data_IF_831845900974
#
_entry.id   IF_831845900974
#
_cell.length_a   1.000
_cell.length_b   1.000
_cell.length_c   1.000
_cell.angle_alpha   90.00
_cell.angle_beta   90.00
_cell.angle_gamma   90.00
#
_symmetry.space_group_name_H-M   'P 1'
#
loop_
_entity.id
_entity.type
_entity.pdbx_description
1 polymer ?
#
# COMPACT_ATOMS: atom_id res chain seq x y z
N UNK A 1 9.08 4.19 -23.64
CA UNK A 1 9.03 4.56 -22.86
C UNK A 1 7.84 4.02 -21.92
N UNK A 2 7.85 3.32 -21.42
CA UNK A 2 6.21 2.88 -21.03
C UNK A 2 4.74 4.33 -20.44
N UNK A 3 3.74 4.17 -21.26
CA UNK A 3 3.03 4.76 -20.93
C UNK A 3 1.97 4.21 -19.64
N UNK A 4 1.60 4.71 -18.39
CA UNK A 4 0.90 4.88 -17.59
C UNK A 4 -0.29 6.13 -17.12
N UNK A 5 -1.43 4.93 -17.32
CA UNK A 5 -2.37 5.42 -17.05
C UNK A 5 -2.85 5.39 -15.01
N UNK A 6 -3.28 6.33 -14.42
CA UNK A 6 -3.83 6.02 -13.04
C UNK A 6 -5.35 6.53 -13.00
N UNK A 7 -6.40 5.48 -12.69
CA UNK A 7 -7.18 5.20 -12.69
C UNK A 7 -7.77 6.01 -10.93
N UNK A 8 -8.10 7.15 -10.90
CA UNK A 8 -8.15 7.47 -9.44
C UNK A 8 -6.69 8.73 -9.05
N UNK A 9 -7.51 9.98 -8.69
CA UNK A 9 -6.14 10.71 -8.48
C UNK A 9 -6.39 10.88 -6.83
N UNK A 10 -6.67 9.80 -5.96
CA UNK A 10 -6.88 10.25 -4.66
C UNK A 10 -5.23 9.77 -3.96
N UNK A 11 -5.47 9.83 -2.72
CA UNK A 11 -3.88 9.72 -1.81
C UNK A 11 -2.72 8.86 -2.47
N UNK A 12 -3.80 7.24 -2.94
CA UNK A 12 -2.80 6.42 -3.04
C UNK A 12 -2.57 6.42 -4.65
N UNK A 13 -3.22 7.20 -5.22
CA UNK A 13 -2.88 7.31 -6.83
C UNK A 13 -1.76 8.59 -6.84
N UNK A 14 -2.25 9.59 -6.06
CA UNK A 14 -1.15 10.46 -5.80
C UNK A 14 0.27 9.99 -5.74
N UNK A 15 0.19 9.58 -4.34
CA UNK A 15 1.07 8.80 -3.89
C UNK A 15 2.33 8.06 -4.97
N UNK A 16 1.58 7.63 -5.33
CA UNK A 16 2.32 6.35 -6.76
C UNK A 16 3.02 7.39 -8.03
N UNK A 17 1.94 8.75 -8.43
CA UNK A 17 2.52 9.48 -9.73
C UNK A 17 3.93 10.25 -8.60
N UNK A 18 4.01 10.90 -7.64
CA UNK A 18 4.91 11.04 -7.07
C UNK A 18 5.95 10.40 -6.52
N UNK A 19 6.30 8.95 -6.41
CA UNK A 19 7.10 8.02 -6.16
C UNK A 19 7.39 7.75 -7.82
N UNK A 20 6.37 7.75 -8.63
CA UNK A 20 7.16 7.05 -10.23
C UNK A 20 8.29 8.88 -10.54
N UNK A 21 7.32 9.45 -10.34
CA UNK A 21 8.37 11.27 -10.39
C UNK A 21 9.72 11.05 -9.96
N UNK A 22 9.64 10.63 -9.03
CA UNK A 22 11.01 10.64 -7.94
C UNK A 22 11.89 9.58 -8.63
N UNK A 23 11.04 8.53 -9.45
CA UNK A 23 12.07 7.52 -10.44
C UNK A 23 12.24 7.78 -10.98
N UNK A 24 12.22 9.19 -11.64
CA UNK A 24 12.64 9.74 -13.05
C UNK A 24 11.96 8.98 -14.25
N UNK A 25 10.13 8.86 -14.05
CA UNK A 25 9.42 8.59 -14.77
C UNK A 25 9.12 9.83 -15.67
N UNK A 26 8.91 10.26 -17.16
CA UNK A 26 8.59 11.10 -17.81
C UNK A 26 7.27 11.50 -17.68
N UNK A 27 7.18 12.80 -17.24
CA UNK A 27 5.67 13.28 -16.78
C UNK A 27 4.68 13.19 -18.29
N UNK A 28 5.25 12.90 -19.41
CA UNK A 28 4.20 12.97 -20.25
C UNK A 28 4.45 11.96 -20.35
N UNK A 29 4.73 10.70 -19.76
CA UNK A 29 4.15 9.05 -20.34
C UNK A 29 3.10 9.08 -18.95
N UNK A 30 2.61 9.84 -18.52
CA UNK A 30 1.71 9.49 -17.04
C UNK A 30 0.29 10.56 -17.44
N UNK A 31 -0.47 10.27 -17.23
CA UNK A 31 -1.88 10.64 -17.21
C UNK A 31 -2.76 10.08 -15.95
N UNK A 32 -3.39 11.06 -15.50
CA UNK A 32 -4.59 10.42 -14.33
C UNK A 32 -5.91 11.03 -14.48
N UNK A 33 -6.81 9.99 -14.12
CA UNK A 33 -8.37 10.40 -14.42
C UNK A 33 -8.75 10.47 -12.86
N UNK A 34 -9.29 11.70 -13.06
CA UNK A 34 -9.57 12.02 -11.33
C UNK A 34 -11.50 12.54 -11.89
N UNK A 35 -12.52 12.48 -11.00
CA UNK A 35 -13.66 12.60 -11.44
C UNK A 35 -13.85 14.47 -10.72
N UNK A 36 -13.16 14.74 -9.59
CA UNK A 36 -13.22 16.01 -8.95
C UNK A 36 -12.77 16.91 -9.41
N UNK A 37 -12.65 17.92 -9.61
CA UNK A 37 -12.74 19.00 -10.57
C UNK A 37 -11.98 19.75 -9.69
N UNK A 38 -11.51 19.62 -7.82
CA UNK A 38 -11.14 20.85 -7.13
C UNK A 38 -9.78 19.48 -7.16
N UNK A 39 -9.60 18.08 -7.14
CA UNK A 39 -8.83 17.79 -6.90
C UNK A 39 -8.23 17.52 -8.39
N UNK A 40 -8.45 17.67 -9.33
CA UNK A 40 -7.84 17.56 -10.87
C UNK A 40 -7.32 18.92 -10.76
N UNK A 41 -7.50 20.17 -10.24
CA UNK A 41 -6.47 21.65 -10.04
C UNK A 41 -5.36 21.06 -9.68
N UNK A 42 -5.58 20.67 -8.13
CA UNK A 42 -4.52 20.57 -7.44
C UNK A 42 -3.38 19.68 -8.11
N UNK A 43 -3.91 18.59 -8.54
CA UNK A 43 -3.07 17.13 -9.14
C UNK A 43 -2.35 18.00 -10.36
N UNK A 44 -3.01 18.82 -11.09
CA UNK A 44 -2.29 19.60 -12.55
C UNK A 44 -1.29 20.40 -11.45
N UNK A 45 -1.50 21.51 -10.50
CA UNK A 45 -0.25 22.39 -9.88
C UNK A 45 0.21 21.33 -9.70
N UNK A 46 0.09 20.29 -8.86
CA UNK A 46 1.27 19.34 -8.07
C UNK A 46 2.32 18.55 -9.00
N UNK A 47 1.43 18.11 -10.41
CA UNK A 47 2.28 17.37 -11.28
C UNK A 47 2.56 18.22 -12.76
N UNK A 48 3.33 19.03 -12.84
CA UNK A 48 3.43 19.25 -13.78
C UNK A 48 4.39 18.43 -15.12
N UNK A 49 3.12 18.50 -16.17
CA UNK A 49 3.63 17.52 -17.74
C UNK A 49 2.66 16.32 -17.17
N UNK A 50 2.13 15.93 -16.28
CA UNK A 50 1.00 14.98 -16.59
C UNK A 50 0.15 15.46 -16.86
N UNK A 51 -0.34 14.36 -17.83
CA UNK A 51 -1.98 14.76 -18.10
C UNK A 51 -3.10 14.28 -17.29
N UNK A 52 -4.07 15.79 -16.72
CA UNK A 52 -4.99 15.06 -15.61
C UNK A 52 -6.15 15.16 -16.37
N UNK A 53 -6.85 14.43 -16.21
CA UNK A 53 -8.20 13.97 -17.46
C UNK A 53 -9.64 13.88 -16.49
N UNK A 54 -11.02 14.14 -16.74
CA UNK A 54 -11.93 14.08 -15.76
C UNK A 54 -12.62 12.93 -16.52
N UNK A 55 -11.79 12.11 -17.66
CA UNK A 55 -12.51 10.53 -18.38
C UNK A 55 -11.74 9.55 -17.84
N UNK A 56 -11.93 8.50 -17.39
CA UNK A 56 -10.84 7.03 -17.31
C UNK A 56 -10.72 6.81 -18.60
N UNK A 57 -11.58 6.96 -20.12
CA UNK A 57 -11.13 6.69 -21.00
C UNK A 57 -10.19 7.30 -21.82
N UNK A 58 -10.49 8.90 -22.08
CA UNK A 58 -9.08 9.83 -21.82
C UNK A 58 -7.70 9.38 -21.21
N UNK A 59 -7.75 9.11 -19.93
CA UNK A 59 -6.63 8.56 -19.28
C UNK A 59 -5.53 7.82 -20.16
N UNK A 60 -6.75 5.93 -20.66
CA UNK A 60 -6.37 5.31 -20.77
C UNK A 60 -6.27 4.45 -22.32
N UNK A 61 -6.64 5.37 -23.19
CA UNK A 61 -6.27 5.35 -24.61
C UNK A 61 -5.14 4.79 -25.39
N UNK A 62 -4.21 5.33 -24.69
CA UNK A 62 -2.66 5.17 -25.53
C UNK A 62 -1.46 4.92 -24.06
N UNK A 63 -2.11 3.91 -23.14
CA UNK A 63 -1.75 3.39 -21.97
C UNK A 63 -1.44 2.05 -22.28
N UNK A 64 0.23 1.86 -21.37
CA UNK A 64 0.10 0.45 -21.43
C UNK A 64 0.19 -0.46 -20.39
N UNK A 65 0.03 0.23 -19.21
CA UNK A 65 -0.48 0.17 -17.68
C UNK A 65 -1.28 1.14 -17.38
N UNK A 66 -2.94 0.70 -17.12
CA UNK A 66 -3.41 1.17 -15.98
C UNK A 66 -3.49 1.07 -15.07
N UNK A 67 -3.46 1.86 -13.83
CA UNK A 67 -3.53 1.53 -12.87
C UNK A 67 -4.42 1.93 -11.95
N UNK A 68 -5.49 0.72 -11.75
CA UNK A 68 -6.69 1.33 -10.66
C UNK A 68 -6.94 1.78 -9.58
N UNK A 69 -7.02 2.81 -8.87
CA UNK A 69 -6.04 3.46 -7.60
C UNK A 69 -7.66 3.92 -6.88
N UNK A 70 -8.66 4.07 -7.75
CA UNK A 70 -10.12 4.22 -7.53
C UNK A 70 -10.62 3.34 -5.94
N UNK A 71 -11.97 3.99 -5.36
CA UNK A 71 -12.23 2.83 -3.75
C UNK A 71 -12.78 1.58 -4.27
N UNK A 72 -12.47 0.53 -3.98
CA UNK A 72 -13.09 -0.74 -4.20
C UNK A 72 -14.73 -1.20 -5.23
N UNK A 73 -16.01 0.09 -4.20
CA UNK A 73 -17.09 0.21 -4.87
C UNK A 73 -16.62 0.73 -6.48
N UNK A 74 -15.85 1.47 -6.92
CA UNK A 74 -15.54 2.16 -8.04
C UNK A 74 -15.75 1.49 -9.43
N UNK A 75 -14.42 0.34 -8.52
CA UNK A 75 -13.64 -0.23 -9.66
C UNK A 75 -14.45 -0.66 -10.87
N UNK A 76 -15.27 -1.32 -10.87
CA UNK A 76 -16.34 -1.99 -12.06
C UNK A 76 -16.59 -0.70 -12.92
N UNK A 77 -17.28 0.43 -12.14
CA UNK A 77 -17.65 1.68 -13.03
C UNK A 77 -16.41 2.51 -13.77
N UNK A 78 -15.35 2.06 -13.06
CA UNK A 78 -13.79 2.66 -13.53
C UNK A 78 -13.40 2.35 -15.30
N UNK A 79 -13.74 0.41 -14.81
CA UNK A 79 -12.96 0.02 -16.30
C UNK A 79 -14.15 -0.22 -17.15
N UNK A 80 -15.39 0.01 -16.75
CA UNK A 80 -16.60 0.04 -17.57
C UNK A 80 -16.42 1.22 -18.26
N UNK A 81 -16.14 2.55 -17.94
CA UNK A 81 -15.99 4.02 -18.35
C UNK A 81 -14.77 3.59 -19.08
N UNK A 82 -13.51 3.16 -18.85
CA UNK A 82 -12.27 3.09 -20.16
C UNK A 82 -12.67 1.81 -20.89
N UNK A 83 -13.79 1.30 -21.14
CA UNK A 83 -13.31 -0.31 -21.52
C UNK A 83 -13.19 -0.40 -23.42
N UNK A 84 -13.88 0.97 -23.62
CA UNK A 84 -13.95 0.70 -25.25
C UNK A 84 -12.35 1.80 -25.91
N UNK A 85 -11.81 2.51 -24.65
CA UNK A 85 -10.47 3.10 -25.43
C UNK A 85 -9.61 2.83 -24.34
N UNK A 86 -9.35 1.28 -24.03
CA UNK A 86 -8.55 0.50 -23.19
C UNK A 86 -7.95 -0.17 -24.20
N UNK A 87 -6.48 -0.21 -24.45
CA UNK A 87 -5.66 -0.88 -25.15
C UNK A 87 -5.72 -2.61 -24.62
N UNK A 88 -5.49 -3.28 -26.22
CA UNK A 88 -5.70 -5.05 -25.82
C UNK A 88 -4.57 -5.97 -25.13
N UNK A 89 -4.14 -4.94 -25.29
CA UNK A 89 -2.42 -5.46 -24.44
C UNK A 89 -2.28 -4.89 -23.11
N UNK A 90 -2.96 -3.90 -22.82
CA UNK A 90 -2.41 -3.06 -21.58
C UNK A 90 -2.60 -3.56 -20.07
N UNK A 91 -1.94 -3.98 -19.46
CA UNK A 91 -1.61 -4.23 -18.26
C UNK A 91 -2.70 -3.60 -17.23
N UNK A 92 -3.56 -4.22 -16.67
CA UNK A 92 -5.14 -3.47 -15.52
C UNK A 92 -4.26 -3.68 -14.34
N UNK A 93 -3.10 -3.31 -13.45
CA UNK A 93 -2.97 -3.03 -12.31
C UNK A 93 -3.86 -2.52 -11.43
N UNK A 94 -4.36 -3.49 -10.22
CA UNK A 94 -5.60 -2.79 -9.54
C UNK A 94 -4.63 -2.88 -7.98
N UNK A 95 -4.48 -1.67 -7.24
CA UNK A 95 -4.24 -1.78 -5.86
C UNK A 95 -5.34 -1.59 -5.07
N UNK A 96 -6.73 -1.84 -5.54
CA UNK A 96 -8.28 -1.27 -4.74
C UNK A 96 -8.03 -3.12 -3.92
N UNK A 97 -8.24 -1.92 -2.37
CA UNK A 97 -8.28 -3.27 -1.83
C UNK A 97 -9.57 -4.36 -1.61
N UNK A 98 -9.48 -5.43 -1.01
CA UNK A 98 -10.38 -6.98 -1.36
C UNK A 98 -11.30 -6.69 -2.45
N UNK A 99 -11.04 -6.11 -3.78
CA UNK A 99 -11.41 -6.86 -4.83
C UNK A 99 -10.63 -8.10 -5.61
N UNK A 100 -11.53 -9.04 -5.43
CA UNK A 100 -10.67 -10.21 -5.93
C UNK A 100 -10.25 -10.19 -7.98
N UNK A 101 -9.20 -11.53 -7.76
CA UNK A 101 -8.41 -11.66 -9.60
C UNK A 101 -9.93 -11.46 -10.48
N UNK A 102 -10.99 -12.33 -9.55
CA UNK A 102 -12.30 -12.72 -10.80
C UNK A 102 -12.95 -11.78 -10.95
N UNK A 103 -12.95 -10.58 -9.99
CA UNK A 103 -13.86 -9.53 -10.61
C UNK A 103 -13.37 -8.75 -11.29
N UNK A 104 -12.06 -8.38 -10.71
CA UNK A 104 -11.07 -7.32 -11.77
C UNK A 104 -11.20 -8.34 -13.39
N UNK A 105 -10.80 -9.38 -13.85
CA UNK A 105 -10.77 -9.95 -15.24
C UNK A 105 -12.51 -10.05 -15.80
N UNK A 106 -13.82 -9.74 -14.84
CA UNK A 106 -14.87 -9.79 -15.82
C UNK A 106 -14.85 -8.16 -15.63
N UNK A 107 -14.39 -7.57 -15.01
CA UNK A 107 -14.23 -5.85 -15.34
C UNK A 107 -13.65 -5.21 -16.59
N UNK A 108 -12.49 -6.28 -16.72
CA UNK A 108 -11.22 -5.68 -17.66
C UNK A 108 -11.01 -7.19 -18.86
N UNK A 109 -12.29 -7.64 -19.41
CA UNK A 109 -12.26 -8.97 -20.09
C UNK A 109 -10.78 -8.83 -21.40
N UNK A 110 -10.59 -9.81 -21.17
CA UNK A 110 -9.19 -9.90 -22.55
C UNK A 110 -8.03 -9.35 -22.40
N UNK A 111 -7.83 -8.77 -20.70
CA UNK A 111 -7.03 -7.98 -20.56
C UNK A 111 -5.82 -8.75 -19.62
N UNK A 112 -4.54 -8.42 -19.61
CA UNK A 112 -3.74 -9.26 -18.74
C UNK A 112 -3.91 -8.39 -17.32
N UNK A 113 -4.54 -8.90 -16.29
CA UNK A 113 -4.86 -8.57 -14.90
C UNK A 113 -3.56 -8.89 -13.88
N UNK A 114 -2.76 -7.96 -12.83
CA UNK A 114 -2.38 -7.81 -11.92
C UNK A 114 -3.06 -6.84 -10.68
N UNK A 115 -3.09 -7.63 -9.42
CA UNK A 115 -3.90 -7.74 -8.33
C UNK A 115 -2.77 -6.92 -7.66
N UNK A 116 -2.77 -6.09 -6.99
CA UNK A 116 -1.56 -5.54 -5.45
C UNK A 116 -2.80 -5.14 -4.21
N UNK A 117 -1.66 -5.44 -3.49
CA UNK A 117 -2.29 -4.52 -2.24
C UNK A 117 -0.92 -4.26 -1.62
N UNK A 118 -1.00 -3.08 -1.50
CA UNK A 118 -0.02 -2.07 -1.00
C UNK A 118 -0.71 -1.79 0.47
N UNK A 119 0.63 -0.69 0.98
CA UNK A 119 -0.25 -0.15 2.50
C UNK A 119 0.23 2.08 2.18
N UNK A 120 -0.39 2.24 3.43
CA UNK A 120 -0.39 3.72 3.20
C UNK A 120 0.99 3.95 3.60
N UNK A 121 2.26 3.34 3.70
CA UNK A 121 3.67 3.87 3.51
C UNK A 121 4.06 4.37 2.18
N UNK A 122 3.47 3.90 1.70
CA UNK A 122 3.67 4.57 0.28
C UNK A 122 3.49 5.87 -0.23
N UNK A 123 2.99 6.88 0.58
CA UNK A 123 3.18 8.01 0.84
C UNK A 123 4.17 8.65 1.32
N UNK A 124 4.81 7.98 1.74
CA UNK A 124 6.06 8.34 2.09
C UNK A 124 7.42 7.59 1.18
N UNK A 125 6.89 7.00 0.25
CA UNK A 125 8.16 5.93 -0.40
C UNK A 125 8.33 4.77 0.28
N UNK A 126 7.78 4.33 1.36
CA UNK A 126 8.22 3.13 2.12
C UNK A 126 7.28 2.41 2.29
N UNK A 127 6.01 2.02 0.91
CA UNK A 127 5.20 0.97 0.80
C UNK A 127 5.78 -0.46 1.16
N UNK A 128 4.92 -1.29 1.34
CA UNK A 128 4.99 -2.89 1.36
C UNK A 128 3.72 -3.36 0.68
N UNK A 129 4.28 -4.01 -0.55
CA UNK A 129 3.16 -4.01 -1.57
C UNK A 129 3.24 -5.83 -2.00
N UNK A 130 2.22 -6.37 -1.88
CA UNK A 130 2.02 -7.95 -3.11
C UNK A 130 1.03 -7.79 -3.89
N UNK A 131 1.77 -8.69 -4.92
CA UNK A 131 1.24 -8.74 -6.35
C UNK A 131 0.73 -10.23 -6.54
N UNK A 132 -0.40 -10.46 -7.01
CA UNK A 132 -0.41 -11.32 -8.16
C UNK A 132 -0.82 -11.62 -9.55
N UNK A 133 -0.62 -12.27 -10.19
CA UNK A 133 -1.06 -12.49 -11.47
C UNK A 133 -2.72 -13.18 -11.71
N UNK A 134 -3.31 -12.61 -12.70
CA UNK A 134 -4.98 -12.97 -12.90
C UNK A 134 -4.20 -14.34 -14.42
N UNK A 135 -5.04 -14.63 -14.50
CA UNK A 135 -4.98 -16.01 -15.56
C UNK A 135 -4.51 -15.88 -16.95
N UNK A 136 -4.58 -14.40 -17.54
CA UNK A 136 -3.60 -13.84 -18.54
C UNK A 136 -2.42 -12.81 -18.36
N UNK A 137 -2.08 -12.83 -17.26
CA UNK A 137 -0.79 -11.82 -17.17
C UNK A 137 0.38 -13.21 -16.70
N UNK A 138 1.68 -12.74 -16.97
CA UNK A 138 2.43 -13.72 -17.27
C UNK A 138 3.67 -12.63 -16.18
N UNK A 139 5.07 -13.12 -16.32
CA UNK A 139 5.89 -12.61 -15.59
C UNK A 139 6.50 -11.64 -16.07
N UNK A 140 6.51 -10.72 -17.43
CA UNK A 140 6.45 -9.83 -17.78
C UNK A 140 5.86 -8.62 -17.31
N UNK A 141 4.68 -9.49 -17.06
CA UNK A 141 3.47 -8.04 -16.52
C UNK A 141 3.71 -8.05 -14.67
N UNK A 142 4.54 -8.66 -13.96
CA UNK A 142 4.63 -9.11 -12.55
C UNK A 142 5.72 -8.39 -12.59
N UNK A 143 6.81 -8.61 -13.80
CA UNK A 143 7.61 -7.79 -13.52
C UNK A 143 7.36 -5.68 -14.05
N UNK A 144 6.61 -5.74 -14.63
CA UNK A 144 6.06 -4.63 -14.92
C UNK A 144 5.05 -3.87 -14.12
N UNK A 145 4.78 -4.39 -13.09
CA UNK A 145 4.29 -4.07 -11.85
C UNK A 145 4.59 -3.70 -10.81
N UNK A 146 6.03 -4.98 -10.62
CA UNK A 146 6.91 -4.64 -9.57
C UNK A 146 7.86 -3.21 -9.78
N UNK A 147 7.91 -2.83 -11.23
CA UNK A 147 8.80 -1.39 -11.25
C UNK A 147 8.15 -0.10 -11.02
N UNK A 148 6.34 -0.48 -11.21
CA UNK A 148 5.43 0.55 -10.96
C UNK A 148 5.47 0.58 -9.43
N UNK A 149 5.37 -0.29 -8.82
CA UNK A 149 4.96 -0.31 -7.23
C UNK A 149 6.13 -0.21 -6.87
N UNK A 150 7.19 -1.01 -6.88
CA UNK A 150 8.67 -0.25 -6.41
C UNK A 150 9.28 0.68 -6.26
N UNK A 151 8.47 2.11 -6.94
CA UNK A 151 8.82 3.49 -6.75
C UNK A 151 7.96 3.95 -5.79
N UNK A 152 7.38 3.26 -5.40
CA UNK A 152 7.35 3.68 -3.61
C UNK A 152 7.03 2.48 -2.32
N UNK A 153 8.09 1.55 -2.73
CA UNK A 153 8.31 0.88 -1.73
C UNK A 153 8.96 -0.54 -2.11
N UNK A 154 8.83 -1.66 -1.49
CA UNK A 154 9.02 -2.76 -1.39
C UNK A 154 8.26 -3.90 -2.13
N UNK A 155 8.00 -4.71 -3.28
CA UNK A 155 6.74 -5.56 -3.59
C UNK A 155 7.47 -6.99 -3.31
N UNK A 156 6.79 -8.21 -3.14
CA UNK A 156 6.69 -9.28 -3.32
C UNK A 156 5.67 -9.94 -4.11
N UNK A 157 6.19 -11.03 -4.81
CA UNK A 157 4.83 -12.19 -5.02
C UNK A 157 4.47 -13.33 -4.49
N UNK A 158 3.24 -13.10 -4.40
CA UNK A 158 2.59 -14.17 -3.96
C UNK A 158 0.98 -14.75 -4.05
N UNK A 159 0.53 -15.83 -4.07
CA UNK A 159 -0.61 -16.21 -4.88
C UNK A 159 -1.83 -15.42 -4.17
N UNK A 160 -3.22 -15.52 -4.92
CA UNK A 160 -4.24 -14.40 -4.71
C UNK A 160 -4.71 -14.83 -3.13
N UNK A 161 -4.75 -16.14 -2.67
CA UNK A 161 -5.55 -16.29 -1.36
C UNK A 161 -4.33 -16.11 0.01
N UNK A 162 -3.02 -15.66 -0.20
CA UNK A 162 -2.33 -15.11 0.75
C UNK A 162 -2.43 -13.33 0.90
N UNK A 163 -3.08 -12.73 -0.18
CA UNK A 163 -3.42 -11.44 0.05
C UNK A 163 -4.33 -10.80 1.09
N UNK A 164 -5.58 -11.63 1.89
CA UNK A 164 -5.97 -11.31 2.84
C UNK A 164 -5.06 -11.25 4.31
N UNK A 165 -4.06 -12.34 4.35
CA UNK A 165 -2.83 -12.09 5.15
C UNK A 165 -1.92 -10.88 4.90
N UNK A 166 -1.67 -10.63 4.02
CA UNK A 166 -1.17 -9.48 3.60
C UNK A 166 -2.01 -8.09 3.89
N UNK A 167 -3.62 -7.81 3.94
CA UNK A 167 -3.90 -7.07 3.67
C UNK A 167 -3.80 -6.99 5.46
N UNK A 168 -4.13 -7.49 6.76
CA UNK A 168 -4.44 -7.78 8.16
C UNK A 168 -2.80 -7.62 8.22
N UNK A 169 -1.51 -7.87 8.11
CA UNK A 169 -0.69 -7.89 8.46
C UNK A 169 0.26 -6.55 7.59
N UNK A 170 0.57 -5.91 6.70
CA UNK A 170 0.97 -4.51 6.05
C UNK A 170 -0.03 -4.04 5.50
N UNK A 171 -1.27 -4.17 4.80
CA UNK A 171 -2.19 -3.11 5.03
C UNK A 171 -2.45 -2.39 6.42
N UNK A 172 -3.29 -3.24 7.29
CA UNK A 172 -3.37 -2.49 8.62
C UNK A 172 -2.09 -2.28 9.28
N UNK A 173 -0.84 -3.22 9.15
CA UNK A 173 -0.08 -2.69 10.23
C UNK A 173 0.47 -1.69 10.64
N UNK A 174 -0.01 -0.48 9.58
CA UNK A 174 1.00 1.13 9.74
C UNK A 174 -0.42 1.60 11.22
N UNK A 175 -1.70 0.77 11.22
CA UNK A 175 -2.44 1.56 12.38
C UNK A 175 -2.14 0.65 13.60
N UNK A 176 -1.50 -0.52 13.96
CA UNK A 176 -0.82 -0.99 14.94
C UNK A 176 0.21 -0.67 15.17
N UNK A 177 1.00 0.39 14.13
CA UNK A 177 2.51 0.84 14.14
C UNK A 177 1.75 2.20 15.55
N UNK A 178 0.98 2.80 14.95
CA UNK A 178 0.53 3.99 15.97
C UNK A 178 -0.24 4.06 16.92
N UNK A 179 -0.77 2.83 16.90
CA UNK A 179 -1.43 2.07 18.49
C UNK A 179 -0.19 1.81 19.29
N UNK A 180 0.88 1.27 18.85
CA UNK A 180 2.04 1.38 19.43
C UNK A 180 3.03 2.65 20.36
N UNK A 181 2.99 3.41 19.51
CA UNK A 181 3.34 4.76 19.19
C UNK A 181 2.01 5.60 20.27
N UNK A 182 1.60 5.50 20.38
CA UNK A 182 0.22 6.37 20.70
C UNK A 182 0.30 5.84 22.40
N UNK A 183 0.68 4.43 23.17
CA UNK A 183 0.77 3.97 24.10
C UNK A 183 2.26 4.09 24.68
N UNK A 184 3.47 4.56 23.65
CA UNK A 184 4.63 4.81 24.05
C UNK A 184 4.24 6.25 24.89
N UNK A 185 3.69 7.67 24.00
CA UNK A 185 3.68 8.48 24.69
C UNK A 185 3.23 8.60 25.55
N UNK A 186 1.94 7.81 26.02
CA UNK A 186 1.02 8.07 27.20
C UNK A 186 1.89 7.61 28.31
N UNK A 187 2.74 6.56 27.98
CA UNK A 187 3.42 5.55 29.07
C UNK A 187 4.82 6.47 29.57
N UNK A 188 5.06 7.52 28.51
CA UNK A 188 6.02 8.12 29.01
C UNK A 188 5.52 9.42 29.65
N UNK A 189 4.65 10.07 29.37
CA UNK A 189 4.33 11.12 29.95
C UNK A 189 3.58 10.96 31.55
N UNK A 190 3.05 9.31 31.88
CA UNK A 190 2.87 8.82 33.13
C UNK A 190 4.26 8.39 34.03
N UNK A 191 5.36 8.56 33.31
CA UNK A 191 6.60 8.54 33.63
C UNK A 191 7.50 9.55 34.23
N UNK A 192 6.36 10.98 33.48
CA UNK A 192 7.09 12.28 34.28
C UNK A 192 7.77 13.02 33.01
N UNK A 193 7.38 12.82 31.68
CA UNK A 193 7.90 13.50 30.54
C UNK A 193 6.77 14.22 30.27
N UNK A 194 7.20 15.99 29.52
CA UNK A 194 6.05 16.70 28.85
C UNK A 194 5.87 15.81 27.79
N UNK A 195 4.19 15.65 27.30
CA UNK A 195 4.05 15.54 26.56
C UNK A 195 4.42 15.00 24.72
N UNK A 196 4.71 16.55 24.81
CA UNK A 196 5.61 17.29 23.46
C UNK A 196 7.29 16.29 23.32
N UNK A 197 7.62 16.25 24.57
CA UNK A 197 8.76 15.72 24.40
C UNK A 197 8.78 14.18 24.37
N UNK A 198 8.27 13.27 24.80
CA UNK A 198 7.59 12.17 24.68
C UNK A 198 7.32 12.02 23.62
N UNK A 199 6.53 12.89 22.72
CA UNK A 199 5.94 12.21 21.42
C UNK A 199 7.28 12.67 20.74
N UNK A 200 7.97 13.40 20.61
CA UNK A 200 9.23 13.55 19.99
C UNK A 200 10.37 12.71 19.98
N UNK A 201 10.47 11.66 21.58
CA UNK A 201 11.29 11.37 21.81
C UNK A 201 11.14 9.56 20.69
N UNK A 202 9.58 9.27 21.64
CA UNK A 202 8.82 8.23 20.75
C UNK A 202 8.62 7.89 19.00
N UNK A 203 8.77 9.64 18.15
CA UNK A 203 8.78 9.74 16.79
C UNK A 203 10.36 8.68 16.62
N UNK A 204 11.32 9.24 17.03
CA UNK A 204 12.46 9.11 16.76
C UNK A 204 13.10 7.96 16.81
N UNK A 205 12.27 7.46 18.24
CA UNK A 205 12.51 5.43 18.39
C UNK A 205 11.89 4.68 17.58
N UNK A 206 11.18 5.38 17.15
CA UNK A 206 9.98 3.81 15.94
C UNK A 206 10.93 4.22 14.70
N UNK A 207 11.19 5.46 14.31
CA UNK A 207 12.01 5.77 13.61
C UNK A 207 13.59 4.77 12.93
N UNK A 208 13.85 4.92 13.92
CA UNK A 208 15.60 4.45 14.75
C UNK A 208 15.36 2.75 14.68
N UNK A 209 14.70 2.32 15.30
CA UNK A 209 14.03 0.92 15.33
C UNK A 209 13.89 0.20 14.08
N UNK A 210 13.20 1.15 12.96
CA UNK A 210 12.79 0.55 11.68
C UNK A 210 13.80 0.73 10.81
N UNK A 211 14.40 1.61 10.95
CA UNK A 211 15.73 1.57 9.80
C UNK A 211 16.44 0.49 10.35
N UNK A 212 16.86 0.13 11.80
CA UNK A 212 17.39 -0.77 11.78
C UNK A 212 17.34 -2.36 11.89
N UNK A 213 15.81 -2.23 11.50
CA UNK A 213 14.79 -3.79 11.36
C UNK A 213 15.07 -3.94 9.60
N UNK A 214 15.25 -2.65 8.97
CA UNK A 214 15.52 -2.67 7.46
C UNK A 214 17.09 -3.58 7.23
N UNK A 215 17.88 -3.75 7.61
CA UNK A 215 19.40 -4.62 7.62
C UNK A 215 19.20 -5.62 7.85
N UNK A 216 20.12 -6.65 7.81
CA UNK A 216 20.43 -7.84 7.67
C UNK A 216 19.81 -8.68 9.01
N UNK A 217 19.59 -8.19 10.28
CA UNK A 217 19.76 -8.81 11.62
C UNK A 217 18.22 -8.91 11.66
N UNK A 218 17.91 -10.37 12.31
CA UNK A 218 16.65 -10.67 12.74
C UNK A 218 15.75 -10.01 13.78
N UNK A 219 14.62 -9.69 13.90
CA UNK A 219 13.96 -8.62 15.40
C UNK A 219 14.48 -9.36 16.66
N UNK A 220 14.49 -10.77 16.76
CA UNK A 220 15.48 -11.48 17.85
C UNK A 220 16.41 -11.26 18.55
N UNK A 221 17.35 -11.07 17.16
CA UNK A 221 18.92 -10.68 17.30
C UNK A 221 19.00 -9.03 17.85
N UNK A 222 18.00 -8.22 17.34
CA UNK A 222 18.24 -6.88 17.18
C UNK A 222 17.53 -6.39 19.04
N UNK A 223 16.57 -6.88 19.31
CA UNK A 223 15.99 -6.93 20.62
C UNK A 223 17.01 -7.75 21.69
N UNK A 224 17.78 -8.55 21.10
CA UNK A 224 18.75 -8.80 22.18
C UNK A 224 20.08 -8.28 22.47
N UNK A 225 20.36 -7.50 21.38
CA UNK A 225 21.58 -6.59 21.04
C UNK A 225 20.97 -5.37 22.52
N UNK A 226 19.85 -5.12 22.71
CA UNK A 226 19.82 -4.06 23.29
C UNK A 226 18.93 -4.06 24.65
N UNK A 227 19.40 -5.66 25.20
CA UNK A 227 18.76 -5.98 26.24
C UNK A 227 19.96 -6.65 27.19
N UNK A 228 20.39 -5.74 27.73
CA UNK A 228 21.48 -6.00 28.94
C UNK A 228 21.25 -6.95 29.98
N UNK A 229 21.63 -7.71 30.85
CA UNK A 229 21.42 -8.63 31.84
C UNK A 229 20.76 -7.94 33.03
N UNK A 230 19.63 -8.31 33.78
CA UNK A 230 19.38 -6.71 34.50
C UNK A 230 18.52 -5.62 34.23
N UNK A 231 18.75 -5.19 33.47
CA UNK A 231 19.11 -3.84 32.25
C UNK A 231 17.14 -3.43 32.32
N UNK A 232 17.12 -1.86 32.47
CA UNK A 232 15.74 -1.29 32.39
C UNK A 232 15.21 -2.60 31.27
N UNK A 233 15.66 -2.51 29.86
CA UNK A 233 14.99 -3.10 28.62
C UNK A 233 14.51 -4.60 28.92
N UNK A 234 15.09 -5.32 30.02
CA UNK A 234 14.84 -6.82 30.29
C UNK A 234 13.40 -6.09 31.28
N UNK A 235 13.35 -5.43 31.97
CA UNK A 235 12.64 -5.38 32.78
C UNK A 235 11.16 -4.81 32.67
N UNK A 236 11.22 -3.70 31.51
CA UNK A 236 10.13 -3.23 30.35
C UNK A 236 9.98 -5.00 29.28
N UNK A 237 10.46 -5.48 29.14
CA UNK A 237 9.88 -6.88 28.32
C UNK A 237 9.23 -7.60 29.19
N UNK A 238 9.75 -8.14 30.41
CA UNK A 238 9.47 -8.84 30.64
C UNK A 238 7.91 -8.38 31.36
N UNK A 239 6.94 -7.21 31.49
CA UNK A 239 6.08 -7.09 31.49
C UNK A 239 5.13 -7.18 30.34
N UNK A 240 5.84 -6.79 29.26
CA UNK A 240 5.06 -6.84 28.22
C UNK A 240 5.44 -8.43 27.87
N UNK A 241 5.44 -8.72 27.99
CA UNK A 241 5.81 -10.83 27.66
C UNK A 241 4.41 -11.20 28.61
N UNK A 242 4.46 -10.79 30.12
CA UNK A 242 3.07 -11.19 31.11
C UNK A 242 1.93 -10.79 30.40
N UNK A 243 2.04 -9.84 29.63
CA UNK A 243 0.84 -9.06 29.36
C UNK A 243 0.49 -9.53 27.85
N UNK A 244 1.04 -10.87 27.48
CA UNK A 244 0.71 -10.99 26.19
C UNK A 244 0.47 -10.87 25.02
N UNK A 245 1.72 -9.48 25.33
CA UNK A 245 1.44 -8.46 23.76
C UNK A 245 1.61 -9.41 22.59
N UNK A 246 2.54 -10.56 22.52
CA UNK A 246 2.72 -11.30 21.14
C UNK A 246 1.47 -12.15 20.67
N UNK A 247 0.39 -12.41 22.09
CA UNK A 247 -0.74 -13.16 21.47
C UNK A 247 -1.80 -12.07 20.89
N UNK A 248 -2.06 -10.99 21.93
CA UNK A 248 -2.74 -9.57 20.84
C UNK A 248 -2.27 -9.41 19.52
N UNK A 249 -1.40 -9.35 19.31
CA UNK A 249 -0.75 -9.19 18.13
C UNK A 249 -0.89 -10.31 16.59
N UNK A 250 -0.67 -11.73 17.23
CA UNK A 250 -1.48 -12.84 16.30
C UNK A 250 -3.27 -12.94 16.48
N UNK A 251 -3.58 -12.63 17.53
CA UNK A 251 -5.42 -12.77 17.53
C UNK A 251 -5.82 -11.44 16.40
N UNK A 252 -4.80 -10.09 16.65
CA UNK A 252 -5.09 -8.87 15.78
C UNK A 252 -5.24 -9.26 14.31
N UNK A 253 -3.94 -10.22 13.85
CA UNK A 253 -3.77 -10.06 12.73
C UNK A 253 -4.50 -11.35 11.96
N UNK A 254 -4.88 -12.57 12.98
CA UNK A 254 -5.84 -13.33 12.55
C UNK A 254 -7.23 -12.86 12.28
N UNK A 255 -7.98 -11.80 13.33
CA UNK A 255 -8.78 -11.53 13.01
C UNK A 255 -9.07 -10.45 11.60
N UNK A 256 -8.18 -9.50 11.51
CA UNK A 256 -7.94 -8.98 10.37
C UNK A 256 -8.13 -9.35 8.81
N UNK A 257 -7.67 -10.74 8.61
CA UNK A 257 -7.31 -11.50 7.47
C UNK A 257 -8.48 -12.30 7.78
N UNK A 258 -9.44 -12.53 8.45
CA UNK A 258 -10.70 -13.18 8.33
C UNK A 258 -11.85 -11.77 8.14
N UNK A 259 -11.55 -10.65 8.36
CA UNK A 259 -12.55 -9.92 8.07
C UNK A 259 -11.99 -9.39 6.45
N UNK A 260 -10.84 -9.41 6.00
CA UNK A 260 -10.59 -9.06 5.04
C UNK A 260 -11.63 -10.49 3.99
N UNK A 261 -11.37 -10.91 4.26
CA UNK A 261 -11.80 -12.75 3.38
C UNK A 261 -13.49 -12.09 3.44
N UNK A 262 -14.11 -12.08 4.36
CA UNK A 262 -15.70 -11.67 4.41
C UNK A 262 -15.94 -10.43 3.76
N UNK A 263 -15.03 -9.33 3.52
CA UNK A 263 -15.02 -8.09 2.38
C UNK A 263 -15.20 -8.43 1.06
N UNK A 264 -13.73 -9.54 0.35
CA UNK A 264 -13.72 -9.96 -0.63
C UNK A 264 -15.05 -10.74 -0.79
N UNK A 265 -15.54 -11.78 -0.07
CA UNK A 265 -17.11 -12.17 -0.76
C UNK A 265 -18.35 -11.46 -0.42
N UNK A 266 -18.31 -10.20 0.08
CA UNK A 266 -19.36 -9.52 -0.23
C UNK A 266 -19.66 -9.43 -1.43
N UNK A 267 -18.54 -8.63 -2.26
CA UNK A 267 -18.50 -8.04 -2.99
C UNK A 267 -18.65 -9.18 -4.36
N UNK A 268 -18.48 -10.49 -3.95
CA UNK A 268 -18.94 -10.95 -5.19
C UNK A 268 -20.53 -11.66 -4.95
N UNK A 269 -21.35 -11.07 -4.34
CA UNK A 269 -22.71 -11.14 -3.97
C UNK A 269 -23.51 -9.83 -4.81
#
# INVERSE_FOLDING_TARGET
MVRLAVLGGGRMGEALVAGLRDAGWDPDGIAIAEIDAERRHYLEDRFPGVRVVPSPAWAVADAEVVVVAVKPTDVGTALEASAEALPADALVLSIAAGVPLAELERAAPDRPVVRAMPNTAALVGHGAAAITAGSRADATHLEIAERVLGAVGTVVRLPEHQLDAVTALSGSGPAYVFLVAEALVEAGVLAGLARDVAEDLVRQTLLGAARLLHGADSPATLRAAVTSPGGTTAAGLRILERRGVRGAFLDAVLAATERSRELGDASRR
#
